data_IF_964866082774
#
_entry.id   IF_964866082774
#
_cell.length_a   1.000
_cell.length_b   1.000
_cell.length_c   1.000
_cell.angle_alpha   90.00
_cell.angle_beta   90.00
_cell.angle_gamma   90.00
#
_symmetry.space_group_name_H-M   'P 1'
#
loop_
_entity.id
_entity.type
_entity.pdbx_description
1 polymer ?
#
# COMPACT_ATOMS: atom_id res chain seq x y z
N UNK A 1 3.84 17.63 -5.63
CA UNK A 1 3.75 15.91 -5.32
C UNK A 1 5.32 15.25 -5.71
N UNK A 2 5.62 14.78 -4.63
CA UNK A 2 6.56 13.94 -4.19
C UNK A 2 6.41 12.32 -4.78
N UNK A 3 7.52 11.61 -4.60
CA UNK A 3 7.37 10.29 -3.56
C UNK A 3 6.93 9.74 -3.43
N UNK A 4 7.50 10.60 -2.07
CA UNK A 4 6.84 10.15 -0.70
C UNK A 4 5.72 10.44 -0.46
N UNK A 5 4.79 11.59 -1.44
CA UNK A 5 3.61 11.82 -0.97
C UNK A 5 2.89 10.92 -1.64
N UNK A 6 2.85 10.33 -2.94
CA UNK A 6 2.43 9.00 -3.64
C UNK A 6 2.94 7.76 -2.74
N UNK A 7 3.37 7.16 -2.02
CA UNK A 7 3.92 6.52 -1.73
C UNK A 7 3.03 6.04 -0.56
N UNK A 8 2.90 7.32 0.06
CA UNK A 8 1.86 7.42 1.48
C UNK A 8 0.17 7.35 0.82
N UNK A 9 -0.13 8.14 0.12
CA UNK A 9 -1.50 7.24 -0.62
C UNK A 9 -1.27 6.34 -1.41
N UNK A 10 -0.66 5.45 -1.52
CA UNK A 10 -0.58 4.06 -1.81
C UNK A 10 -0.95 3.35 -0.85
N UNK A 11 -0.20 3.44 0.92
CA UNK A 11 0.18 2.56 1.77
C UNK A 11 -1.47 2.69 2.73
N UNK A 12 -1.93 4.23 2.68
CA UNK A 12 -3.62 4.63 3.04
C UNK A 12 -3.99 3.48 2.19
N UNK A 13 -4.42 3.81 0.73
CA UNK A 13 -5.43 2.99 0.63
C UNK A 13 -5.35 1.46 0.67
N UNK A 14 -3.70 0.62 0.73
CA UNK A 14 -3.84 -0.47 1.39
C UNK A 14 -4.27 -1.05 2.75
N UNK A 15 -3.91 0.72 3.40
CA UNK A 15 -4.64 -0.07 4.74
C UNK A 15 -6.10 0.41 4.93
N UNK A 16 -6.49 0.32 3.71
CA UNK A 16 -8.24 -0.21 4.01
C UNK A 16 -8.46 -1.59 4.19
N UNK A 17 -9.67 -1.68 4.83
CA UNK A 17 -9.83 -3.27 5.21
C UNK A 17 -9.85 -4.12 3.85
N UNK A 18 -10.80 -3.62 2.97
CA UNK A 18 -10.80 -4.50 2.01
C UNK A 18 -9.63 -5.16 1.36
N UNK A 19 -8.56 -4.21 1.21
CA UNK A 19 -6.52 -4.33 0.91
C UNK A 19 -6.19 -5.39 2.12
N UNK A 20 -6.29 -4.73 2.87
CA UNK A 20 -5.49 -5.09 4.43
C UNK A 20 -5.54 -6.62 4.83
N UNK A 21 -6.85 -7.17 4.52
CA UNK A 21 -6.94 -8.38 4.77
C UNK A 21 -6.39 -9.66 4.18
N UNK A 22 -6.14 -8.77 2.90
CA UNK A 22 -5.81 -9.80 1.81
C UNK A 22 -4.08 -9.34 1.30
N UNK A 23 -4.24 -8.17 2.12
CA UNK A 23 -2.48 -7.90 1.48
C UNK A 23 -2.07 -6.90 2.84
N UNK A 24 -0.93 -7.18 3.60
CA UNK A 24 0.10 -6.22 4.19
C UNK A 24 1.21 -6.16 3.67
N UNK A 25 1.72 -6.64 3.05
CA UNK A 25 2.94 -6.41 2.87
C UNK A 25 3.66 -4.75 2.25
N UNK A 26 2.70 -4.14 2.17
CA UNK A 26 2.44 -2.57 1.93
C UNK A 26 3.33 -1.72 3.00
N UNK A 27 2.93 -2.44 4.36
CA UNK A 27 3.35 -1.48 5.62
C UNK A 27 4.61 -1.38 5.99
N UNK A 28 5.19 -2.12 4.97
CA UNK A 28 6.94 -2.17 5.22
C UNK A 28 7.63 -1.42 3.89
N UNK A 29 6.44 -1.18 2.85
CA UNK A 29 6.82 -0.27 1.54
C UNK A 29 8.17 1.34 1.89
N UNK A 30 7.40 1.73 2.76
CA UNK A 30 8.24 3.45 2.49
C UNK A 30 9.72 3.07 3.36
N UNK A 31 9.67 1.81 4.02
CA UNK A 31 11.09 1.13 4.90
C UNK A 31 12.13 0.54 4.25
N UNK A 32 11.76 0.42 3.24
CA UNK A 32 12.56 -0.19 1.67
C UNK A 32 13.39 0.91 0.87
N UNK A 33 12.46 2.20 1.16
CA UNK A 33 12.64 2.93 0.39
C UNK A 33 13.54 4.02 0.86
N UNK A 34 14.38 4.64 -0.72
CA UNK A 34 15.63 5.46 0.04
C UNK A 34 14.95 6.87 0.24
N UNK A 35 16.07 7.67 0.91
CA UNK A 35 15.21 8.87 1.90
C UNK A 35 15.41 9.41 0.40
N UNK A 36 16.39 9.55 -0.54
CA UNK A 36 16.45 10.45 -1.91
C UNK A 36 15.53 9.97 -2.71
N UNK A 37 15.06 8.94 -2.49
CA UNK A 37 13.58 8.84 -4.16
C UNK A 37 12.62 9.09 -3.51
N UNK A 38 12.34 8.84 -2.32
CA UNK A 38 10.84 9.62 -1.51
C UNK A 38 11.01 11.40 -1.48
N UNK A 39 12.20 12.22 -1.41
CA UNK A 39 11.70 13.20 -1.47
C UNK A 39 11.94 13.74 -2.94
N UNK A 40 12.44 12.96 -3.81
CA UNK A 40 11.87 13.32 -5.37
C UNK A 40 10.76 13.96 -5.68
N UNK A 41 10.66 14.99 -6.77
CA UNK A 41 9.66 14.77 -7.28
C UNK A 41 9.19 14.19 -8.20
N UNK A 42 7.92 13.46 -8.63
CA UNK A 42 8.02 12.51 -9.47
C UNK A 42 7.80 13.19 -10.99
N UNK A 43 7.76 14.43 -10.99
CA UNK A 43 8.30 14.91 -13.05
C UNK A 43 9.65 14.92 -12.82
N UNK A 44 10.28 14.86 -11.92
CA UNK A 44 12.08 15.12 -11.66
C UNK A 44 12.51 13.52 -11.48
N UNK A 45 11.61 12.33 -12.03
CA UNK A 45 12.12 10.77 -11.81
C UNK A 45 12.53 10.72 -13.44
N UNK A 46 13.51 10.58 -13.77
CA UNK A 46 14.17 10.34 -14.89
C UNK A 46 15.05 8.80 -15.04
N UNK A 47 15.15 8.38 -15.95
CA UNK A 47 15.55 7.04 -16.94
C UNK A 47 15.68 5.80 -15.40
N UNK A 48 16.98 5.29 -15.53
CA UNK A 48 17.25 4.26 -14.27
C UNK A 48 17.74 4.45 -12.80
N UNK A 49 17.52 5.74 -12.32
CA UNK A 49 18.25 6.14 -11.39
C UNK A 49 18.07 5.42 -9.66
N UNK A 50 16.60 5.23 -10.23
CA UNK A 50 15.89 4.83 -9.07
C UNK A 50 14.58 3.46 -9.55
N UNK A 51 15.63 2.57 -10.46
CA UNK A 51 14.59 1.66 -11.48
C UNK A 51 14.18 0.59 -10.31
N UNK A 52 14.90 -0.07 -9.48
CA UNK A 52 14.29 -1.10 -8.02
C UNK A 52 13.56 -0.40 -7.12
N UNK A 53 13.67 1.02 -6.95
CA UNK A 53 12.41 2.12 -6.02
C UNK A 53 10.97 1.56 -6.63
N UNK A 54 11.23 2.03 -8.08
CA UNK A 54 9.79 2.26 -8.81
C UNK A 54 9.47 0.94 -8.89
N UNK A 55 9.98 0.04 -8.98
CA UNK A 55 9.42 -0.99 -9.07
C UNK A 55 8.93 -1.51 -8.31
N UNK A 56 9.42 -1.76 -6.94
CA UNK A 56 8.55 -2.08 -5.71
C UNK A 56 7.30 -1.09 -5.87
N UNK A 57 7.41 0.14 -5.84
CA UNK A 57 6.36 0.62 -6.22
C UNK A 57 4.81 0.41 -6.55
N UNK A 58 5.72 0.31 -7.93
CA UNK A 58 4.58 -0.08 -8.76
C UNK A 58 4.22 -1.66 -8.39
N UNK A 59 5.16 -2.63 -7.98
CA UNK A 59 4.49 -3.82 -7.35
C UNK A 59 3.26 -3.62 -6.48
N UNK A 60 3.60 -3.30 -5.76
CA UNK A 60 2.94 -3.03 -4.28
C UNK A 60 1.97 -2.29 -4.94
N UNK A 61 1.72 -1.33 -5.57
CA UNK A 61 0.32 -0.28 -6.13
C UNK A 61 -0.24 -0.80 -7.22
N UNK A 62 0.18 -2.04 -7.73
CA UNK A 62 -0.84 -2.32 -8.77
C UNK A 62 -1.71 -3.88 -7.55
N UNK A 63 -0.95 -4.41 -7.31
CA UNK A 63 -2.01 -5.28 -5.83
C UNK A 63 -2.78 -4.58 -5.29
N UNK A 64 -2.90 -3.93 -4.77
CA UNK A 64 -3.83 -2.47 -3.69
C UNK A 64 -4.62 -2.13 -5.06
N UNK A 65 -4.61 -1.74 -5.92
CA UNK A 65 -5.57 -0.80 -7.05
C UNK A 65 -6.25 -2.06 -7.62
N UNK A 66 -5.80 -3.63 -7.67
CA UNK A 66 -6.62 -4.64 -8.45
C UNK A 66 -7.24 -5.05 -6.97
N UNK A 67 -7.09 -5.23 -5.26
CA UNK A 67 -7.83 -6.07 -4.16
C UNK A 67 -8.95 -4.85 -4.11
N UNK A 68 -8.51 -3.38 -4.28
CA UNK A 68 -9.70 -2.00 -4.11
C UNK A 68 -10.68 -1.83 -5.25
N UNK A 69 -10.24 -1.96 -6.14
CA UNK A 69 -11.34 -1.87 -7.25
C UNK A 69 -12.41 -3.26 -7.43
N UNK A 70 -11.92 -4.36 -6.91
CA UNK A 70 -12.45 -6.09 -6.73
C UNK A 70 -14.01 -5.67 -6.03
N UNK A 71 -14.94 -6.49 -6.71
CA UNK A 71 -16.14 -6.80 -5.87
C UNK A 71 -15.99 -7.54 -4.64
N UNK A 72 -16.66 -7.48 -3.36
CA UNK A 72 -16.32 -8.11 -2.17
C UNK A 72 -17.41 -9.35 -2.43
N UNK A 73 -16.69 -10.79 -2.19
CA UNK A 73 -17.51 -11.87 -1.59
C UNK A 73 -18.03 -11.99 -0.54
N UNK A 74 -18.81 -12.52 0.39
CA UNK A 74 -19.32 -12.99 1.47
C UNK A 74 -18.36 -13.39 2.66
N UNK A 75 -17.12 -14.02 1.77
CA UNK A 75 -16.03 -14.67 2.35
C UNK A 75 -15.33 -13.45 2.94
N UNK A 76 -14.83 -12.22 1.73
CA UNK A 76 -14.06 -11.15 2.27
C UNK A 76 -14.88 -10.26 3.28
N UNK A 77 -16.39 -10.39 3.30
CA UNK A 77 -17.00 -9.22 4.26
C UNK A 77 -17.17 -10.06 5.87
N UNK A 78 -16.62 -11.52 5.93
CA UNK A 78 -16.86 -12.12 6.94
C UNK A 78 -14.92 -11.99 7.66
N UNK A 79 -14.23 -12.46 6.45
CA UNK A 79 -12.90 -12.35 6.98
C UNK A 79 -12.22 -10.57 7.01
N UNK A 80 -12.78 -9.50 6.60
CA UNK A 80 -12.94 -8.39 7.53
C UNK A 80 -13.24 -7.88 8.45
N UNK A 81 -14.52 -8.77 9.11
CA UNK A 81 -15.15 -8.19 9.89
C UNK A 81 -14.43 -8.86 11.23
N UNK A 82 -13.88 -10.22 10.70
CA UNK A 82 -13.09 -10.94 12.08
C UNK A 82 -11.84 -10.50 12.39
N UNK A 83 -11.16 -9.52 11.37
CA UNK A 83 -9.90 -8.72 11.05
C UNK A 83 -10.26 -7.47 12.37
N UNK A 84 -11.70 -6.80 12.05
CA UNK A 84 -11.97 -6.13 12.85
C UNK A 84 -12.54 -5.81 14.31
N UNK A 85 -13.06 -7.16 14.15
CA UNK A 85 -13.06 -7.44 15.98
C UNK A 85 -12.14 -7.89 16.73
N UNK A 86 -10.64 -9.08 15.84
CA UNK A 86 -9.84 -9.15 16.59
C UNK A 86 -8.79 -7.94 17.17
N UNK A 87 -8.69 -6.61 16.04
CA UNK A 87 -8.14 -5.45 16.32
C UNK A 87 -9.17 -4.52 17.47
N UNK A 88 -10.16 -4.60 17.18
CA UNK A 88 -11.65 -3.84 18.56
C UNK A 88 -10.39 -4.45 19.69
N UNK A 89 -10.56 -5.67 19.74
CA UNK A 89 -10.65 -6.60 21.30
C UNK A 89 -9.14 -6.34 21.63
N UNK A 90 -8.35 -5.96 20.60
CA UNK A 90 -6.89 -6.04 21.40
C UNK A 90 -6.55 -4.58 21.46
N UNK A 91 -7.21 -3.65 21.66
CA UNK A 91 -7.56 -1.94 22.44
C UNK A 91 -8.21 -2.36 23.32
N UNK A 92 -8.79 -3.10 23.73
CA UNK A 92 -9.55 -3.06 25.00
C UNK A 92 -8.88 -3.41 26.30
#
# INVERSE_FOLDING_TARGET
MTVGELVDAVVELGNTPKVFVRHDDHLGLKSKLSDDFLKTKLSDIEGDSFAPEVEEVLEQANTIIELDSRELSEEDEEDIREEEEYWGSAKG
#
